data_IF_888333134001
#
_entry.id   IF_888333134001
#
_cell.length_a   1.000
_cell.length_b   1.000
_cell.length_c   1.000
_cell.angle_alpha   90.00
_cell.angle_beta   90.00
_cell.angle_gamma   90.00
#
_symmetry.space_group_name_H-M   'P 1'
#
loop_
_entity.id
_entity.type
_entity.pdbx_description
1 polymer ?
#
# COMPACT_ATOMS: atom_id res chain seq x y z
N UNK A 1 29.32 42.92 31.00
CA UNK A 1 28.35 43.23 30.16
C UNK A 1 28.22 42.62 28.89
N UNK A 2 27.85 41.37 28.32
CA UNK A 2 28.04 41.23 26.96
C UNK A 2 26.72 41.16 26.39
N UNK A 3 26.35 42.40 25.39
CA UNK A 3 25.80 42.74 24.37
C UNK A 3 25.10 41.83 23.59
N UNK A 4 24.33 41.09 23.64
CA UNK A 4 23.77 40.31 22.55
C UNK A 4 22.59 40.49 21.70
N UNK A 5 23.24 40.35 20.24
CA UNK A 5 23.18 40.87 18.93
C UNK A 5 21.93 40.33 18.23
N UNK A 6 20.44 40.71 18.76
CA UNK A 6 19.05 40.38 18.18
C UNK A 6 19.36 40.12 16.82
N UNK A 7 20.13 40.87 16.10
CA UNK A 7 20.11 40.35 14.44
C UNK A 7 20.74 39.41 14.13
N UNK A 8 22.04 38.60 14.63
CA UNK A 8 22.26 37.40 14.21
C UNK A 8 21.17 36.20 14.63
N UNK A 9 20.16 36.40 15.15
CA UNK A 9 19.32 35.20 15.36
C UNK A 9 18.16 35.23 14.29
N UNK A 10 17.77 36.58 13.70
CA UNK A 10 16.67 36.46 12.52
C UNK A 10 17.35 35.99 11.19
N UNK A 11 18.63 35.98 10.81
CA UNK A 11 19.85 35.41 9.67
C UNK A 11 19.49 33.98 9.98
N UNK A 12 19.92 33.40 11.09
CA UNK A 12 19.84 31.87 11.06
C UNK A 12 18.62 31.61 11.02
N UNK A 13 17.67 31.80 11.15
CA UNK A 13 16.19 31.39 10.86
C UNK A 13 16.07 31.05 9.64
N UNK A 14 16.05 31.99 8.71
CA UNK A 14 15.78 32.37 7.31
C UNK A 14 16.53 31.24 6.36
N UNK A 15 17.68 30.51 6.60
CA UNK A 15 18.43 29.36 6.05
C UNK A 15 18.10 27.89 6.28
N UNK A 16 17.10 27.66 7.14
CA UNK A 16 16.63 26.55 7.51
C UNK A 16 15.60 26.29 6.92
N UNK A 17 15.11 25.41 5.70
CA UNK A 17 14.03 24.82 6.11
C UNK A 17 13.38 24.93 4.40
N UNK A 18 13.43 24.86 3.38
CA UNK A 18 12.90 24.13 2.73
C UNK A 18 13.34 22.35 2.52
N UNK A 19 13.08 21.28 3.40
CA UNK A 19 13.28 20.07 3.14
C UNK A 19 12.58 19.92 1.75
N UNK A 20 13.47 19.58 0.73
CA UNK A 20 13.51 18.57 -0.71
C UNK A 20 12.47 17.68 -0.23
N UNK A 21 11.01 17.14 -0.11
CA UNK A 21 10.88 15.78 -0.46
C UNK A 21 10.84 15.52 -1.32
N UNK A 22 11.77 14.63 -1.53
CA UNK A 22 12.02 13.98 -2.60
C UNK A 22 10.48 12.78 -2.86
N UNK A 23 9.90 13.29 -3.56
CA UNK A 23 8.53 12.26 -3.98
C UNK A 23 8.88 10.89 -4.45
N UNK A 24 9.17 10.10 -3.41
CA UNK A 24 8.48 8.58 -4.11
C UNK A 24 8.07 8.21 -5.61
N UNK A 25 8.89 7.06 -5.77
CA UNK A 25 8.26 7.02 -7.36
C UNK A 25 6.89 6.31 -7.36
N UNK A 26 6.03 6.66 -8.44
CA UNK A 26 4.81 5.95 -7.96
C UNK A 26 4.59 4.67 -8.26
N UNK A 27 3.74 3.70 -7.12
CA UNK A 27 3.55 2.46 -7.53
C UNK A 27 2.55 2.54 -8.38
N UNK A 28 2.72 1.44 -9.68
CA UNK A 28 2.13 1.22 -10.45
C UNK A 28 1.24 -0.06 -10.60
N UNK A 29 0.02 -0.25 -10.79
CA UNK A 29 -0.84 -1.81 -10.94
C UNK A 29 0.62 -2.54 -11.66
N UNK A 30 0.37 -3.82 -11.70
CA UNK A 30 0.35 -4.80 -12.16
C UNK A 30 -0.49 -4.90 -13.56
N UNK A 31 -0.18 -4.97 -14.90
CA UNK A 31 -1.10 -5.11 -16.16
C UNK A 31 -1.40 -6.11 -15.73
N UNK A 32 -2.30 -6.59 -16.05
CA UNK A 32 -3.24 -8.40 -16.27
C UNK A 32 -3.61 -8.12 -17.45
N UNK A 33 -3.41 -9.90 -18.25
CA UNK A 33 -3.76 -9.88 -19.50
C UNK A 33 -4.76 -10.40 -18.89
N UNK A 34 -5.18 -10.48 -20.73
CA UNK A 34 -6.97 -11.30 -21.18
C UNK A 34 -6.98 -12.79 -20.14
N UNK A 35 -6.16 -13.07 -20.51
CA UNK A 35 -5.82 -15.06 -19.54
C UNK A 35 -5.85 -14.78 -18.26
N UNK A 36 -5.26 -13.93 -17.75
CA UNK A 36 -5.41 -13.73 -16.22
C UNK A 36 -6.44 -13.25 -15.64
N UNK A 37 -7.23 -12.58 -16.42
CA UNK A 37 -8.16 -12.06 -16.05
C UNK A 37 -9.73 -13.31 -16.38
N UNK A 38 -9.09 -14.04 -17.33
CA UNK A 38 -10.04 -15.64 -17.28
C UNK A 38 -9.62 -16.48 -16.16
N UNK A 39 -8.63 -16.40 -15.51
CA UNK A 39 -8.43 -17.09 -14.39
C UNK A 39 -6.99 -17.75 -14.50
N UNK A 40 -6.37 -17.11 -15.14
CA UNK A 40 -4.87 -18.10 -15.54
C UNK A 40 -3.57 -17.34 -14.17
N UNK A 41 -4.11 -16.14 -13.57
CA UNK A 41 -3.40 -15.49 -12.43
C UNK A 41 -3.18 -16.22 -11.32
N UNK A 42 -4.45 -16.99 -11.71
CA UNK A 42 -4.15 -18.13 -10.15
C UNK A 42 -3.42 -18.95 -10.01
N UNK A 43 -2.58 -19.49 -11.31
CA UNK A 43 -1.20 -20.78 -11.46
C UNK A 43 -0.11 -19.45 -11.17
N UNK A 44 -0.03 -18.42 -11.34
CA UNK A 44 1.34 -17.51 -10.81
C UNK A 44 1.72 -17.88 -9.68
N UNK A 45 3.18 -18.34 -9.44
CA UNK A 45 3.94 -18.50 -7.82
C UNK A 45 3.47 -17.33 -6.87
N UNK A 46 3.29 -16.20 -7.43
CA UNK A 46 2.94 -14.95 -6.31
C UNK A 46 1.69 -14.92 -5.77
N UNK A 47 0.62 -15.79 -5.65
CA UNK A 47 -0.80 -16.56 -5.84
C UNK A 47 -0.91 -16.45 -3.87
N UNK A 48 -1.31 -15.50 -2.95
CA UNK A 48 -1.57 -16.14 -1.92
C UNK A 48 -2.98 -16.27 -1.72
N UNK A 49 -2.91 -18.22 -0.61
CA UNK A 49 -3.69 -19.05 -0.61
C UNK A 49 -3.98 -18.84 1.10
N UNK A 50 -5.34 -18.82 1.21
CA UNK A 50 -5.87 -19.11 2.67
C UNK A 50 -6.95 -20.16 2.81
N UNK A 51 -6.65 -20.67 3.41
CA UNK A 51 -8.14 -22.26 3.78
C UNK A 51 -8.33 -22.04 5.15
N UNK A 52 -9.94 -21.71 5.30
CA UNK A 52 -10.35 -21.58 6.91
C UNK A 52 -11.71 -22.30 6.37
N UNK A 53 -12.12 -23.01 7.64
CA UNK A 53 -13.66 -23.18 7.49
C UNK A 53 -14.25 -24.11 6.44
N UNK A 54 -13.00 -24.91 5.68
CA UNK A 54 -13.49 -25.76 4.84
C UNK A 54 -13.17 -25.20 3.74
N UNK A 55 -12.95 -23.74 3.30
CA UNK A 55 -12.70 -23.41 2.01
C UNK A 55 -11.75 -22.92 1.90
N UNK A 56 -11.19 -22.89 0.53
CA UNK A 56 -9.74 -22.19 0.09
C UNK A 56 -9.96 -20.85 -0.75
N UNK A 57 -9.16 -19.82 -0.28
CA UNK A 57 -9.28 -19.14 -0.95
C UNK A 57 -8.03 -18.36 -1.93
N UNK A 58 -7.90 -17.98 -2.49
CA UNK A 58 -6.84 -18.04 -3.77
C UNK A 58 -6.80 -16.10 -3.82
N UNK A 59 -5.64 -15.15 -4.02
CA UNK A 59 -5.72 -13.81 -4.03
C UNK A 59 -4.60 -13.24 -4.70
N UNK A 60 -4.71 -12.37 -5.66
CA UNK A 60 -3.72 -11.94 -6.08
C UNK A 60 -3.36 -10.46 -6.47
N UNK A 61 -2.62 -9.88 -5.71
CA UNK A 61 -2.72 -8.13 -5.57
C UNK A 61 -1.49 -7.60 -7.19
N UNK A 62 -2.67 -7.07 -7.54
CA UNK A 62 -1.82 -6.08 -9.01
C UNK A 62 -1.75 -4.74 -8.33
N UNK A 63 -2.10 -3.89 -7.47
CA UNK A 63 -1.68 -2.86 -6.60
C UNK A 63 -1.57 -2.98 -5.36
N UNK A 64 -0.52 -2.55 -4.52
CA UNK A 64 -0.73 -2.42 -3.02
C UNK A 64 0.09 -0.58 -2.89
N UNK A 65 -1.17 0.20 -2.55
CA UNK A 65 -1.00 1.50 -2.72
C UNK A 65 0.52 1.57 -1.00
N UNK A 66 1.28 2.89 -1.22
CA UNK A 66 2.77 2.82 -0.27
C UNK A 66 2.20 3.32 1.43
N UNK A 67 1.01 3.90 1.22
CA UNK A 67 0.33 3.76 2.81
C UNK A 67 -0.28 2.47 3.32
N UNK A 68 -0.16 1.53 1.99
CA UNK A 68 -1.15 0.07 2.37
C UNK A 68 -2.50 0.33 2.67
N UNK A 69 -3.33 1.74 2.67
CA UNK A 69 -4.63 1.47 2.56
C UNK A 69 -5.63 1.17 1.28
N UNK A 70 -4.93 1.42 0.06
CA UNK A 70 -5.48 0.84 -1.09
C UNK A 70 -4.81 -0.47 -1.74
N UNK A 71 -6.08 -1.71 -2.30
CA UNK A 71 -4.94 -2.53 -2.73
C UNK A 71 -5.86 -2.71 -4.29
N UNK A 72 -5.69 -3.13 -4.75
CA UNK A 72 -6.35 -3.97 -6.13
C UNK A 72 -5.78 -5.61 -6.49
N UNK A 73 -6.75 -6.31 -7.17
CA UNK A 73 -6.66 -7.53 -7.16
C UNK A 73 -7.09 -8.54 -8.05
N UNK A 74 -7.46 -9.74 -7.88
CA UNK A 74 -8.15 -10.77 -8.13
C UNK A 74 -8.13 -11.66 -6.90
N UNK A 75 -9.72 -12.38 -6.76
CA UNK A 75 -9.75 -12.62 -5.59
C UNK A 75 -10.49 -14.07 -6.42
N UNK A 76 -10.18 -15.69 -5.69
CA UNK A 76 -11.12 -16.53 -5.95
C UNK A 76 -11.42 -17.64 -5.18
N UNK A 77 -12.27 -17.57 -4.42
CA UNK A 77 -12.86 -18.64 -3.58
C UNK A 77 -14.55 -19.64 -3.64
N UNK A 78 -14.14 -20.16 -3.03
CA UNK A 78 -15.84 -21.11 -3.01
C UNK A 78 -17.01 -20.17 -2.40
N UNK A 79 -18.21 -20.97 -1.86
CA UNK A 79 -18.80 -20.56 -1.02
C UNK A 79 -18.73 -20.61 0.59
N UNK A 80 -19.05 -19.30 0.95
CA UNK A 80 -18.13 -18.94 1.96
C UNK A 80 -19.69 -18.83 2.74
N UNK A 81 -19.64 -19.01 4.59
CA UNK A 81 -21.22 -18.31 5.16
C UNK A 81 -19.89 -17.73 6.63
N UNK A 82 -20.80 -16.32 6.84
CA UNK A 82 -20.02 -15.56 8.21
C UNK A 82 -21.49 -15.50 9.09
N UNK A 83 -21.13 -15.95 9.79
CA UNK A 83 -22.32 -15.64 10.91
C UNK A 83 -22.05 -14.56 12.06
N UNK A 84 -22.78 -13.56 12.24
CA UNK A 84 -22.29 -12.37 13.10
C UNK A 84 -22.80 -13.09 14.43
N UNK A 85 -22.19 -13.24 15.33
CA UNK A 85 -22.62 -14.05 16.50
C UNK A 85 -22.68 -12.67 17.69
N UNK A 86 -22.11 -11.69 17.23
CA UNK A 86 -21.97 -10.44 17.96
C UNK A 86 -22.11 -8.98 17.67
N UNK A 87 -22.33 -7.88 18.13
CA UNK A 87 -22.62 -6.68 17.94
C UNK A 87 -21.31 -6.18 17.14
#
# INVERSE_FOLDING_TARGET
MRKIYWVDIGLLLLAGGFAVVLADEPVHPAKLTKADIAGDVFDRPDVLEHSANGNTTLDVTSLLSSDKRFGSGMYKSGAVRFEITEP
#
